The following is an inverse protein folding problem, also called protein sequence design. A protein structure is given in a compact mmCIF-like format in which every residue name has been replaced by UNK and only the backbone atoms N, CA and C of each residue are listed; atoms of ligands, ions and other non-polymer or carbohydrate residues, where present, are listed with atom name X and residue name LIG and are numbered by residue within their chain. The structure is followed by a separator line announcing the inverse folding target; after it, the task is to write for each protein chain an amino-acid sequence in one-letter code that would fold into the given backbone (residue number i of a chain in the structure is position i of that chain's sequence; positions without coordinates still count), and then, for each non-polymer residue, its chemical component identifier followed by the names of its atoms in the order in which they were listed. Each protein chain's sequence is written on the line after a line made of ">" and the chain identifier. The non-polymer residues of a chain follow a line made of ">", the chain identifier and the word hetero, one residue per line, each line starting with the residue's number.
data_IF_081542645094
#
_entry.id   IF_081542645094
#
_cell.length_a   1.000
_cell.length_b   1.000
_cell.length_c   1.000
_cell.angle_alpha   90.00
_cell.angle_beta   90.00
_cell.angle_gamma   90.00
#
_symmetry.space_group_name_H-M   'P 1'
#
loop_
_entity.id
_entity.type
_entity.pdbx_description
1 polymer ?
#
# COMPACT_ATOMS: atom_id res chain seq x y z
N UNK A 1 -33.22 24.58 17.88
CA UNK A 1 -32.82 25.11 16.89
C UNK A 1 -33.75 24.50 15.44
N UNK A 2 -34.09 25.59 14.35
CA UNK A 2 -34.74 25.23 13.20
C UNK A 2 -34.17 24.08 12.11
N UNK A 3 -34.54 23.00 12.06
CA UNK A 3 -34.00 21.98 11.06
C UNK A 3 -34.83 22.47 9.73
N UNK A 4 -33.58 23.20 8.85
CA UNK A 4 -33.63 23.17 7.40
C UNK A 4 -33.96 22.04 6.85
N UNK A 5 -34.99 21.54 5.90
CA UNK A 5 -35.66 20.03 5.74
C UNK A 5 -34.77 20.83 4.09
N UNK A 6 -34.24 20.60 4.15
CA UNK A 6 -33.93 19.76 2.17
C UNK A 6 -34.63 18.99 2.16
N UNK A 7 -35.05 18.79 0.79
CA UNK A 7 -35.80 17.29 -0.04
C UNK A 7 -34.37 16.67 -0.89
N UNK A 8 -33.53 16.45 -0.75
CA UNK A 8 -32.28 15.81 -1.70
C UNK A 8 -32.65 15.21 -2.95
N UNK A 9 -33.79 14.27 -2.16
CA UNK A 9 -34.14 13.44 -3.35
C UNK A 9 -35.64 14.25 -4.41
N UNK A 10 -35.99 15.22 -4.04
CA UNK A 10 -36.79 15.81 -4.62
C UNK A 10 -35.70 16.69 -5.74
N UNK A 11 -34.88 17.22 -5.39
CA UNK A 11 -33.58 17.73 -6.14
C UNK A 11 -33.03 17.16 -6.55
N UNK A 12 -32.74 15.78 -6.86
CA UNK A 12 -32.00 14.85 -7.74
C UNK A 12 -33.32 14.23 -8.77
N UNK A 13 -34.43 14.12 -8.11
CA UNK A 13 -35.25 13.95 -9.13
C UNK A 13 -35.49 14.81 -10.34
N UNK A 14 -35.85 16.34 -9.65
CA UNK A 14 -35.76 17.65 -10.51
C UNK A 14 -34.34 17.44 -11.53
N UNK A 15 -33.18 17.39 -11.40
CA UNK A 15 -32.20 17.27 -11.83
C UNK A 15 -32.05 15.88 -13.13
N UNK A 16 -32.70 15.12 -12.66
CA UNK A 16 -33.03 14.02 -13.78
C UNK A 16 -34.01 14.51 -15.02
N UNK A 17 -34.95 14.72 -14.13
CA UNK A 17 -36.19 15.29 -15.40
C UNK A 17 -35.98 16.96 -16.22
N UNK A 18 -34.65 17.36 -15.61
CA UNK A 18 -34.25 18.72 -16.63
C UNK A 18 -33.39 18.16 -17.63
N UNK A 19 -33.04 17.27 -17.18
CA UNK A 19 -31.98 16.71 -18.28
C UNK A 19 -32.48 16.11 -19.98
N UNK A 20 -33.50 15.62 -19.33
CA UNK A 20 -34.58 14.94 -20.66
C UNK A 20 -34.96 16.10 -21.72
N UNK A 21 -35.64 17.04 -21.37
CA UNK A 21 -36.49 17.99 -22.18
C UNK A 21 -34.95 18.83 -22.73
N UNK A 22 -33.78 19.18 -22.22
CA UNK A 22 -33.08 19.82 -23.07
C UNK A 22 -31.58 18.73 -23.57
N UNK A 23 -31.94 17.41 -23.90
CA UNK A 23 -31.66 16.44 -24.79
C UNK A 23 -32.81 16.68 -25.83
N UNK A 24 -33.91 16.47 -25.72
CA UNK A 24 -34.93 16.73 -26.77
C UNK A 24 -34.93 18.13 -28.01
N UNK A 25 -34.74 19.01 -27.07
CA UNK A 25 -34.06 20.46 -27.50
C UNK A 25 -33.44 20.76 -28.40
N UNK A 26 -31.91 19.98 -27.91
CA UNK A 26 -30.86 19.98 -28.51
C UNK A 26 -31.48 19.43 -29.76
N UNK A 27 -31.46 17.97 -29.72
CA UNK A 27 -32.00 17.67 -31.08
C UNK A 27 -32.94 18.40 -32.12
N UNK A 28 -34.01 18.85 -31.63
CA UNK A 28 -34.72 19.75 -32.18
C UNK A 28 -34.36 20.99 -33.42
N UNK A 29 -33.31 21.77 -32.00
CA UNK A 29 -32.67 22.68 -32.52
C UNK A 29 -31.55 22.34 -33.84
N UNK A 30 -30.53 21.18 -33.39
CA UNK A 30 -29.96 20.81 -34.76
C UNK A 30 -30.72 20.36 -35.76
N UNK A 31 -31.52 19.50 -35.85
CA UNK A 31 -32.35 18.96 -36.87
C UNK A 31 -33.17 20.63 -37.73
N UNK A 32 -33.63 21.58 -36.89
CA UNK A 32 -33.82 22.60 -37.63
C UNK A 32 -32.97 23.58 -38.19
N UNK A 33 -31.59 22.94 -37.96
CA UNK A 33 -30.52 24.39 -38.40
C UNK A 33 -29.82 24.25 -39.56
N UNK A 34 -30.10 23.27 -40.42
CA UNK A 34 -29.80 23.73 -42.25
C UNK A 34 -30.68 23.98 -42.96
N UNK A 35 -32.16 23.77 -42.88
CA UNK A 35 -33.58 24.36 -42.99
C UNK A 35 -33.65 25.40 -43.01
N UNK A 36 -33.30 26.46 -41.73
CA UNK A 36 -33.65 27.71 -41.07
C UNK A 36 -32.04 28.42 -41.69
N UNK A 37 -30.96 28.28 -41.73
CA UNK A 37 -29.75 28.68 -42.16
C UNK A 37 -29.62 28.89 -44.04
N UNK A 38 -30.42 27.81 -44.56
CA UNK A 38 -29.76 27.50 -46.32
C UNK A 38 -30.96 28.21 -46.97
N UNK A 39 -31.98 29.14 -46.31
CA UNK A 39 -32.84 29.64 -47.46
C UNK A 39 -32.64 30.92 -48.75
N UNK A 40 -33.30 30.05 -49.69
CA UNK A 40 -33.17 30.33 -51.50
C UNK A 40 -33.99 31.91 -51.39
N UNK A 41 -33.15 32.80 -51.95
CA UNK A 41 -33.89 33.63 -52.43
C UNK A 41 -35.09 33.04 -53.57
N UNK A 42 -36.38 33.98 -52.64
CA UNK A 42 -37.58 33.36 -53.79
C UNK A 42 -37.34 33.77 -54.77
N UNK A 43 -37.35 35.03 -55.60
CA UNK A 43 -36.44 35.59 -56.69
C UNK A 43 -35.18 35.91 -57.14
N UNK A 44 -34.42 36.19 -58.23
CA UNK A 44 -32.88 36.68 -58.85
C UNK A 44 -32.92 38.25 -58.12
N UNK A 45 -34.55 39.03 -57.89
CA UNK A 45 -33.89 40.17 -57.51
C UNK A 45 -33.09 40.19 -55.56
N UNK A 46 -32.97 41.76 -55.69
CA UNK A 46 -32.19 41.65 -54.54
C UNK A 46 -32.97 42.14 -53.27
N UNK A 47 -34.24 42.08 -53.51
CA UNK A 47 -35.39 42.10 -51.96
C UNK A 47 -35.04 40.66 -51.87
N UNK A 48 -35.81 40.04 -52.70
CA UNK A 48 -35.53 38.30 -52.24
C UNK A 48 -33.95 38.24 -51.87
N UNK A 49 -33.34 38.39 -52.50
CA UNK A 49 -31.42 38.26 -51.80
C UNK A 49 -31.28 38.57 -50.41
N UNK A 50 -31.92 39.80 -50.26
CA UNK A 50 -31.88 40.73 -48.60
C UNK A 50 -32.54 39.90 -47.83
N UNK A 51 -33.89 39.52 -48.06
CA UNK A 51 -34.46 38.87 -47.15
C UNK A 51 -34.20 37.69 -46.27
N UNK A 52 -33.78 36.76 -47.53
CA UNK A 52 -33.09 35.67 -47.36
C UNK A 52 -31.53 35.79 -46.54
N UNK A 53 -31.27 36.51 -46.64
CA UNK A 53 -29.50 36.63 -45.57
C UNK A 53 -29.91 37.65 -44.62
N UNK A 54 -31.76 38.23 -44.44
CA UNK A 54 -31.97 38.23 -43.04
C UNK A 54 -32.35 37.05 -42.46
N UNK A 55 -33.31 36.46 -42.86
CA UNK A 55 -33.41 35.23 -42.04
C UNK A 55 -32.36 34.31 -41.80
N UNK A 56 -31.28 34.17 -42.76
CA UNK A 56 -30.39 33.41 -42.52
C UNK A 56 -29.51 33.84 -41.41
N UNK A 57 -29.08 35.26 -41.27
CA UNK A 57 -28.01 35.73 -40.26
C UNK A 57 -29.25 35.49 -38.83
N UNK A 58 -30.34 35.64 -38.99
CA UNK A 58 -31.36 35.52 -37.65
C UNK A 58 -31.05 34.04 -36.58
N UNK A 59 -31.26 32.91 -38.20
CA UNK A 59 -30.78 31.71 -38.22
C UNK A 59 -29.59 31.45 -37.21
N UNK A 60 -28.73 31.94 -37.64
CA UNK A 60 -27.36 31.84 -37.26
C UNK A 60 -27.28 32.31 -35.45
N UNK A 61 -27.89 33.81 -35.33
CA UNK A 61 -28.11 34.34 -33.94
C UNK A 61 -28.67 33.15 -33.39
N UNK A 62 -30.09 33.34 -33.56
CA UNK A 62 -30.46 31.60 -33.05
C UNK A 62 -30.01 30.32 -32.47
N UNK A 63 -29.10 29.72 -33.36
CA UNK A 63 -28.36 28.57 -33.43
C UNK A 63 -27.23 29.13 -32.03
N UNK A 64 -26.19 30.34 -32.12
CA UNK A 64 -25.50 30.94 -31.22
C UNK A 64 -25.83 30.83 -29.50
N UNK A 65 -27.23 31.36 -29.97
CA UNK A 65 -27.82 31.78 -28.55
C UNK A 65 -28.67 30.49 -28.20
N UNK A 66 -28.96 29.38 -28.72
CA UNK A 66 -29.58 28.28 -28.26
C UNK A 66 -28.17 27.26 -27.42
N UNK A 67 -26.83 27.22 -28.03
CA UNK A 67 -25.73 26.94 -27.71
C UNK A 67 -25.49 27.68 -26.23
N UNK A 68 -25.19 28.81 -26.03
CA UNK A 68 -25.39 29.20 -24.65
C UNK A 68 -26.38 28.89 -23.86
N UNK A 69 -27.48 28.78 -24.19
CA UNK A 69 -28.57 28.57 -23.28
C UNK A 69 -28.69 26.77 -22.62
N UNK A 70 -27.94 25.53 -24.11
CA UNK A 70 -27.48 24.22 -23.26
C UNK A 70 -26.57 25.02 -22.36
N UNK A 71 -25.16 24.92 -22.42
CA UNK A 71 -24.30 25.19 -22.07
C UNK A 71 -24.38 26.43 -20.01
N UNK A 72 -25.69 26.70 -20.22
CA UNK A 72 -25.87 27.50 -19.19
C UNK A 72 -27.13 26.46 -18.59
N UNK A 73 -27.64 25.57 -18.90
CA UNK A 73 -28.81 23.99 -18.36
C UNK A 73 -27.86 23.69 -17.93
N UNK A 74 -26.80 22.56 -18.81
CA UNK A 74 -25.56 21.42 -18.05
C UNK A 74 -25.17 22.20 -16.79
N UNK A 75 -24.59 23.69 -16.52
CA UNK A 75 -24.25 23.70 -15.51
C UNK A 75 -25.15 24.04 -14.23
N UNK A 76 -26.21 24.25 -14.62
CA UNK A 76 -27.11 24.52 -13.77
C UNK A 76 -27.73 23.00 -13.10
N UNK A 77 -27.80 21.80 -14.02
CA UNK A 77 -28.22 20.50 -13.58
C UNK A 77 -27.24 20.05 -12.89
N UNK A 78 -25.33 20.35 -13.15
CA UNK A 78 -24.67 20.16 -12.97
C UNK A 78 -24.49 20.58 -11.04
N UNK A 79 -25.09 21.79 -10.98
CA UNK A 79 -24.95 22.15 -9.89
C UNK A 79 -25.91 21.97 -8.86
N UNK A 80 -27.21 22.13 -9.57
CA UNK A 80 -28.06 21.31 -8.53
C UNK A 80 -27.92 19.46 -8.43
N UNK A 81 -27.76 18.75 -8.61
CA UNK A 81 -26.80 17.70 -9.28
C UNK A 81 -25.96 17.50 -7.03
N UNK A 82 -24.92 18.44 -7.60
CA UNK A 82 -23.99 18.92 -6.55
C UNK A 82 -24.28 19.20 -5.05
N UNK A 83 -24.97 20.38 -5.40
CA UNK A 83 -26.29 20.99 -4.41
C UNK A 83 -27.15 19.73 -3.39
N UNK A 84 -27.62 19.00 -4.52
CA UNK A 84 -28.40 17.77 -3.58
C UNK A 84 -27.49 16.80 -3.09
N UNK A 85 -26.43 16.36 -3.58
CA UNK A 85 -25.45 15.66 -2.69
C UNK A 85 -24.45 16.03 -1.39
N UNK A 86 -24.50 17.30 -1.37
CA UNK A 86 -24.03 17.70 0.11
C UNK A 86 -25.26 18.71 1.03
N UNK A 87 -26.40 18.49 0.51
CA UNK A 87 -27.16 18.31 1.32
C UNK A 87 -27.74 17.22 2.25
N UNK A 88 -27.38 16.01 1.41
CA UNK A 88 -27.67 14.03 1.65
C UNK A 88 -26.00 14.22 2.53
N UNK A 89 -25.10 14.74 2.46
CA UNK A 89 -24.19 14.47 3.38
C UNK A 89 -24.14 14.83 4.36
N UNK A 90 -24.34 16.29 4.57
CA UNK A 90 -24.87 16.67 5.37
C UNK A 90 -25.84 16.27 6.63
N UNK A 91 -26.65 15.79 6.37
CA UNK A 91 -27.98 14.93 7.19
C UNK A 91 -27.38 14.03 7.18
N UNK A 92 -26.50 12.65 6.48
CA UNK A 92 -25.86 11.53 7.30
C UNK A 92 -24.25 12.34 8.13
N UNK A 93 -24.06 13.35 8.20
CA UNK A 93 -22.84 14.02 9.24
C UNK A 93 -23.89 14.19 10.23
N UNK A 94 -24.80 14.70 10.36
CA UNK A 94 -25.79 14.94 11.59
C UNK A 94 -26.77 13.70 12.15
N UNK A 95 -27.03 12.57 11.41
CA UNK A 95 -27.42 11.67 12.38
C UNK A 95 -26.07 10.44 12.76
N UNK A 96 -24.85 10.68 12.12
CA UNK A 96 -23.30 9.88 12.50
C UNK A 96 -23.14 10.65 13.58
N UNK A 97 -23.33 11.95 14.22
CA UNK A 97 -23.21 12.63 15.49
C UNK A 97 -24.03 12.50 16.43
N UNK A 98 -24.90 12.38 16.39
CA UNK A 98 -26.36 11.86 17.09
C UNK A 98 -26.07 10.57 17.67
N UNK A 99 -25.76 9.06 16.69
CA UNK A 99 -25.05 8.17 16.87
C UNK A 99 -24.10 7.97 17.98
N UNK A 100 -22.93 8.62 17.56
CA UNK A 100 -21.91 8.64 18.31
C UNK A 100 -21.51 9.36 19.44
N UNK A 101 -22.41 10.56 19.90
CA UNK A 101 -22.99 11.51 21.26
C UNK A 101 -22.48 10.73 22.18
N UNK A 102 -23.40 9.56 22.48
CA UNK A 102 -23.01 9.26 24.12
C UNK A 102 -21.69 8.34 23.97
N UNK A 103 -21.06 7.61 22.85
CA UNK A 103 -20.05 6.72 23.46
C UNK A 103 -18.86 7.82 23.44
N UNK A 104 -18.72 9.11 22.66
CA UNK A 104 -17.77 9.90 22.50
C UNK A 104 -17.72 10.74 23.90
N UNK A 105 -19.20 10.91 24.62
CA UNK A 105 -19.06 11.08 26.11
C UNK A 105 -18.55 10.35 26.90
N UNK A 106 -19.04 8.95 26.72
CA UNK A 106 -18.64 8.33 27.67
C UNK A 106 -17.41 7.00 27.71
N UNK A 107 -16.82 7.20 26.56
CA UNK A 107 -15.53 6.20 26.23
C UNK A 107 -14.67 7.21 25.25
N UNK A 108 -14.61 8.23 25.19
CA UNK A 108 -13.75 9.28 24.19
C UNK A 108 -13.74 8.94 23.11
N UNK A 109 -14.72 8.15 21.84
CA UNK A 109 -14.60 7.23 21.13
C UNK A 109 -15.62 7.25 20.41
N UNK A 110 -15.65 7.76 18.95
CA UNK A 110 -17.27 7.51 18.20
C UNK A 110 -17.41 5.77 18.25
N UNK A 111 -18.67 5.53 17.92
CA UNK A 111 -19.34 4.00 17.94
C UNK A 111 -18.84 4.06 16.25
N UNK A 112 -18.91 4.82 15.65
CA UNK A 112 -19.03 4.58 14.27
C UNK A 112 -18.24 5.61 13.25
N UNK A 113 -17.14 5.28 12.79
CA UNK A 113 -16.18 6.52 11.89
C UNK A 113 -14.61 5.99 11.77
N UNK A 114 -14.71 6.40 10.65
CA UNK A 114 -12.96 5.75 10.45
C UNK A 114 -12.12 6.54 11.40
N UNK A 115 -10.60 6.71 12.10
CA UNK A 115 -9.79 7.49 12.30
C UNK A 115 -9.18 8.68 11.72
N UNK A 116 -8.93 9.50 12.25
CA UNK A 116 -8.47 10.68 11.46
C UNK A 116 -7.02 10.12 11.10
N UNK A 117 -6.45 10.56 9.67
CA UNK A 117 -5.01 10.10 9.87
C UNK A 117 -4.56 11.76 10.38
N UNK A 118 -2.64 10.72 10.30
CA UNK A 118 -2.51 12.01 10.88
C UNK A 118 -1.85 13.35 9.84
N UNK A 119 -1.19 14.12 9.61
CA UNK A 119 -1.00 15.39 8.80
C UNK A 119 0.27 14.69 8.15
N UNK A 120 0.39 14.52 6.61
CA UNK A 120 1.66 14.53 6.41
C UNK A 120 2.93 15.28 7.10
N UNK A 121 4.24 14.90 7.26
CA UNK A 121 5.44 15.49 7.34
C UNK A 121 5.14 15.79 9.00
N UNK A 122 4.57 15.44 9.55
CA UNK A 122 4.13 15.33 10.92
C UNK A 122 4.67 14.39 12.09
N UNK A 123 4.95 13.16 11.12
CA UNK A 123 4.76 12.24 12.37
C UNK A 123 4.01 11.70 13.09
N UNK A 124 2.84 12.56 13.17
CA UNK A 124 1.85 12.05 13.95
C UNK A 124 1.13 10.86 13.37
N UNK A 125 0.64 10.37 14.53
CA UNK A 125 -0.29 8.98 14.69
C UNK A 125 -1.58 9.14 14.39
N UNK A 126 -2.00 8.30 13.03
CA UNK A 126 -3.73 8.32 13.01
C UNK A 126 -4.61 7.70 13.82
N UNK A 127 -5.44 8.56 13.98
CA UNK A 127 -6.54 8.12 15.32
C UNK A 127 -6.90 6.95 14.83
N UNK A 128 -7.36 6.30 15.98
CA UNK A 128 -7.98 4.85 16.10
C UNK A 128 -9.58 4.92 15.23
N UNK A 129 -9.65 4.12 14.89
CA UNK A 129 -11.64 4.16 14.51
C UNK A 129 -12.66 3.81 15.25
N UNK A 130 -13.99 4.16 14.96
CA UNK A 130 -15.00 4.19 15.94
C UNK A 130 -14.72 2.77 16.47
N UNK A 131 -15.32 2.66 17.84
CA UNK A 131 -15.94 1.04 18.79
C UNK A 131 -16.38 -0.13 17.80
N UNK A 132 -17.22 0.07 17.42
CA UNK A 132 -17.82 -0.86 16.55
C UNK A 132 -17.13 -1.12 14.84
N UNK A 133 -17.36 0.26 14.31
CA UNK A 133 -17.53 -0.14 12.67
C UNK A 133 -16.41 1.28 12.44
N UNK A 134 -15.32 1.24 11.69
CA UNK A 134 -14.50 2.39 11.71
C UNK A 134 -12.79 1.65 11.44
N UNK A 135 -12.19 2.15 10.31
CA UNK A 135 -10.79 1.73 10.03
C UNK A 135 -10.29 2.79 10.63
N UNK A 136 -8.49 2.53 10.96
CA UNK A 136 -7.94 3.47 11.57
C UNK A 136 -7.36 4.07 10.75
N UNK A 137 -7.19 5.27 11.15
CA UNK A 137 -6.41 6.48 10.65
C UNK A 137 -5.04 5.99 9.56
N UNK A 138 -4.82 6.70 9.03
CA UNK A 138 -3.02 6.28 8.29
C UNK A 138 -2.40 7.22 9.24
N UNK A 139 -1.14 6.88 9.98
CA UNK A 139 -0.37 7.84 10.21
C UNK A 139 0.58 8.64 9.34
N UNK A 140 0.70 9.92 9.84
CA UNK A 140 1.72 10.51 8.64
C UNK A 140 3.24 10.86 8.89
N UNK A 141 3.45 10.73 7.23
CA UNK A 141 4.49 10.92 7.22
C UNK A 141 5.76 11.77 7.86
N UNK A 142 7.28 11.39 7.99
CA UNK A 142 7.75 11.92 9.20
C UNK A 142 8.29 13.35 8.59
N UNK A 143 8.61 14.36 9.21
CA UNK A 143 9.20 15.39 8.52
C UNK A 143 11.36 14.82 8.15
N UNK A 144 11.84 15.69 7.62
CA UNK A 144 13.43 15.06 7.57
C UNK A 144 14.07 14.52 8.61
N UNK A 145 14.33 13.13 8.59
CA UNK A 145 15.20 12.46 9.06
C UNK A 145 13.94 11.88 10.83
N UNK A 146 12.86 12.34 10.45
CA UNK A 146 12.21 11.97 11.47
C UNK A 146 10.96 11.10 11.18
N UNK A 147 10.50 10.37 12.66
CA UNK A 147 9.87 8.89 12.05
C UNK A 147 8.59 9.39 11.75
N UNK A 148 7.73 8.06 10.90
CA UNK A 148 6.34 8.55 10.25
C UNK A 148 5.49 7.88 11.41
N UNK A 149 4.31 8.59 11.68
CA UNK A 149 2.94 7.93 12.63
C UNK A 149 3.11 6.82 12.91
N UNK A 150 2.27 6.13 13.57
CA UNK A 150 1.98 5.01 13.83
C UNK A 150 0.77 4.92 12.82
N UNK A 151 0.09 3.94 12.30
CA UNK A 151 -1.71 3.84 11.85
C UNK A 151 -2.59 3.48 13.27
N UNK A 152 -3.44 3.86 13.05
CA UNK A 152 -4.70 4.22 13.92
C UNK A 152 -5.29 2.35 14.13
N UNK A 153 -4.93 2.01 15.29
CA UNK A 153 -6.20 0.84 15.42
C UNK A 153 -7.80 0.84 14.86
N UNK A 154 -8.23 -0.18 14.85
CA UNK A 154 -9.66 -0.49 14.08
C UNK A 154 -10.78 -0.57 14.93
N UNK A 155 -12.13 0.24 14.95
CA UNK A 155 -13.19 -0.73 15.26
C UNK A 155 -13.37 -2.36 15.04
N UNK A 156 -14.14 -2.57 15.88
CA UNK A 156 -14.85 -4.10 15.95
C UNK A 156 -14.82 -4.84 14.54
N UNK A 157 -14.72 -3.64 13.08
CA UNK A 157 -15.64 -3.91 12.11
C UNK A 157 -14.61 -3.23 11.56
N UNK A 158 -13.47 -3.35 11.08
CA UNK A 158 -11.93 -2.13 10.80
C UNK A 158 -10.88 -2.71 10.13
N UNK A 159 -10.41 -2.09 9.29
CA UNK A 159 -9.48 -2.57 9.19
C UNK A 159 -8.11 -1.66 9.91
N UNK A 160 -6.79 -1.95 10.22
CA UNK A 160 -5.81 -1.12 10.44
C UNK A 160 -5.47 -0.20 9.68
N UNK A 161 -4.96 1.35 10.71
CA UNK A 161 -4.47 2.51 9.59
C UNK A 161 -2.72 1.71 9.40
N UNK A 162 -2.40 2.62 7.61
CA UNK A 162 -1.31 2.35 7.39
C UNK A 162 0.14 3.35 8.42
N UNK A 163 1.05 2.85 8.54
CA UNK A 163 1.99 3.84 9.32
C UNK A 163 2.74 4.55 7.81
N UNK A 164 2.71 5.58 8.41
CA UNK A 164 3.85 6.81 8.01
C UNK A 164 4.96 6.53 7.28
N UNK A 165 4.95 6.65 6.33
CA UNK A 165 6.50 6.66 6.02
C UNK A 165 7.72 7.71 6.84
N UNK A 166 8.90 6.84 7.18
CA UNK A 166 9.80 7.82 7.58
C UNK A 166 10.45 9.05 7.00
N UNK A 167 10.89 10.24 7.30
CA UNK A 167 10.88 11.45 6.46
C UNK A 167 12.74 11.31 6.24
N UNK A 168 12.35 11.63 4.80
CA UNK A 168 14.21 11.57 4.05
C UNK A 168 15.06 12.53 4.85
N UNK A 169 15.95 12.48 5.11
CA UNK A 169 16.97 13.62 4.98
C UNK A 169 18.06 13.48 4.43
N UNK A 170 18.43 14.55 3.82
CA UNK A 170 19.26 15.42 2.79
C UNK A 170 20.06 15.96 3.23
N UNK A 171 20.37 16.47 4.31
CA UNK A 171 21.47 17.42 5.35
C UNK A 171 22.01 16.91 6.18
N UNK A 172 22.41 15.51 6.07
CA UNK A 172 23.77 14.88 6.19
C UNK A 172 23.35 14.02 7.62
N UNK A 173 21.93 14.01 8.80
CA UNK A 173 21.62 12.82 9.40
C UNK A 173 21.10 11.53 8.66
N UNK A 174 20.43 10.86 9.44
CA UNK A 174 19.74 9.19 9.13
C UNK A 174 18.64 9.80 8.73
N UNK A 175 17.75 8.91 7.75
CA UNK A 175 16.52 8.54 7.74
C UNK A 175 15.80 8.37 8.76
N UNK A 176 14.49 9.05 8.91
CA UNK A 176 13.40 8.59 9.87
C UNK A 176 12.83 7.23 9.80
N UNK A 177 12.41 6.75 10.70
CA UNK A 177 12.23 5.16 10.73
C UNK A 177 10.63 5.51 10.52
N UNK A 178 9.91 4.46 9.37
CA UNK A 178 8.52 4.29 9.34
C UNK A 178 7.55 3.94 10.19
N UNK A 179 6.49 4.07 10.10
CA UNK A 179 5.65 3.90 11.59
C UNK A 179 4.87 2.58 10.82
N UNK A 180 4.55 2.24 12.50
CA UNK A 180 3.94 0.74 12.62
C UNK A 180 2.71 0.86 12.68
N UNK A 181 2.05 -0.09 11.17
CA UNK A 181 0.55 -0.66 10.79
C UNK A 181 -0.01 -0.95 12.08
N UNK A 182 -1.08 0.40 12.49
CA UNK A 182 -1.99 -0.13 13.31
C UNK A 182 -2.93 -1.61 13.03
N UNK A 183 -3.81 -2.13 14.48
CA UNK A 183 -3.95 -3.22 14.71
C UNK A 183 -5.60 -2.90 13.72
N UNK A 184 -5.83 -4.29 13.14
CA UNK A 184 -7.47 -4.54 12.62
C UNK A 184 -8.08 -4.77 13.65
N UNK A 185 -9.64 -4.81 13.14
CA UNK A 185 -10.86 -5.21 14.15
C UNK A 185 -11.00 -6.39 14.42
N UNK A 186 -11.95 -7.44 14.75
CA UNK A 186 -11.97 -9.11 14.87
C UNK A 186 -12.25 -9.17 13.20
N UNK A 187 -12.16 -8.57 12.37
CA UNK A 187 -12.78 -9.29 10.80
C UNK A 187 -11.86 -8.21 10.07
N UNK A 188 -11.21 -7.54 10.98
CA UNK A 188 -10.13 -6.35 10.12
C UNK A 188 -8.68 -7.03 9.67
N UNK A 189 -8.06 -6.74 8.89
CA UNK A 189 -6.53 -6.68 8.62
C UNK A 189 -5.87 -5.75 9.28
N UNK A 190 -4.34 -6.03 9.88
CA UNK A 190 -3.53 -5.09 9.84
C UNK A 190 -3.24 -3.94 8.62
N UNK A 191 -2.82 -2.56 9.42
CA UNK A 191 -2.50 -1.99 8.68
C UNK A 191 -0.70 -2.31 8.31
N UNK A 192 -0.72 -1.88 7.32
CA UNK A 192 0.96 -1.83 6.67
C UNK A 192 1.47 -1.03 7.52
N UNK A 193 3.09 -1.56 7.52
CA UNK A 193 3.89 -0.32 8.42
C UNK A 193 4.28 0.57 7.10
N UNK A 194 4.62 1.53 7.52
CA UNK A 194 5.04 2.69 6.68
C UNK A 194 6.83 2.43 6.36
N UNK A 195 7.36 2.65 4.97
CA UNK A 195 8.67 2.43 4.50
C UNK A 195 9.32 3.49 5.72
N UNK A 196 11.05 3.32 6.00
CA UNK A 196 11.62 3.92 6.34
C UNK A 196 12.09 5.12 5.04
N UNK A 197 12.71 6.23 6.11
CA UNK A 197 12.78 7.18 5.02
C UNK A 197 14.28 7.23 4.97
N UNK A 198 15.15 7.64 3.41
CA UNK A 198 15.99 7.58 3.42
C UNK A 198 17.46 8.26 3.98
N UNK A 199 18.56 8.17 4.48
CA UNK A 199 19.51 8.79 4.97
C UNK A 199 21.02 9.26 4.56
N UNK A 200 21.40 10.12 4.77
CA UNK A 200 22.71 10.55 4.21
C UNK A 200 23.78 9.89 4.83
N UNK A 201 23.18 9.56 6.00
CA UNK A 201 24.39 8.41 7.22
C UNK A 201 23.68 7.26 7.35
N UNK A 202 22.71 6.88 7.07
CA UNK A 202 21.62 5.68 7.12
C UNK A 202 20.53 5.85 6.82
N UNK A 203 20.09 4.79 6.07
CA UNK A 203 18.33 4.48 6.22
C UNK A 203 17.86 4.57 7.25
N UNK A 204 16.74 5.09 7.68
CA UNK A 204 15.25 4.55 8.47
C UNK A 204 15.03 2.89 8.28
N UNK A 205 15.07 2.63 9.41
CA UNK A 205 14.45 1.14 9.69
C UNK A 205 12.72 1.21 9.06
N UNK A 206 12.16 0.14 8.17
CA UNK A 206 10.92 0.37 8.08
C UNK A 206 9.92 0.01 9.21
N UNK A 207 8.69 0.79 9.22
CA UNK A 207 7.75 0.06 10.16
C UNK A 207 7.23 -1.17 10.44
N UNK A 208 7.06 -1.71 11.26
CA UNK A 208 6.29 -3.13 11.86
C UNK A 208 4.27 -3.42 11.26
N UNK A 209 4.33 -3.94 10.19
CA UNK A 209 2.90 -4.61 9.90
C UNK A 209 2.28 -4.52 10.99
N UNK A 210 0.65 -4.29 10.77
CA UNK A 210 -0.31 -4.13 11.81
C UNK A 210 -0.69 -6.09 12.38
N UNK A 211 -0.91 -6.13 13.38
CA UNK A 211 -1.70 -7.34 13.93
C UNK A 211 -3.15 -7.30 13.03
N UNK A 212 -3.56 -8.04 12.44
CA UNK A 212 -5.18 -8.53 11.57
C UNK A 212 -5.75 -9.20 13.07
N UNK A 213 -6.92 -9.10 13.04
CA UNK A 213 -7.85 -10.06 13.80
C UNK A 213 -8.16 -11.08 13.96
N UNK A 214 -9.05 -12.04 14.44
CA UNK A 214 -9.04 -13.29 14.61
C UNK A 214 -9.55 -13.52 13.18
N UNK A 215 -10.20 -12.89 11.98
CA UNK A 215 -10.86 -13.18 11.08
C UNK A 215 -9.97 -12.30 9.80
N UNK A 216 -8.79 -11.48 10.04
CA UNK A 216 -8.05 -10.59 9.33
C UNK A 216 -6.55 -10.76 9.28
N UNK A 217 -6.28 -11.03 8.08
CA UNK A 217 -4.56 -10.86 7.58
C UNK A 217 -4.11 -10.12 8.16
N UNK A 218 -2.31 -10.62 8.46
CA UNK A 218 -1.15 -9.21 8.93
C UNK A 218 -1.20 -8.29 8.28
N UNK A 219 -1.17 -7.16 8.28
CA UNK A 219 -0.55 -6.27 7.99
C UNK A 219 1.15 -6.20 7.00
N UNK A 220 1.42 -5.49 6.02
CA UNK A 220 3.13 -5.81 5.07
C UNK A 220 3.80 -5.03 6.34
N UNK A 221 4.59 -5.76 6.41
CA UNK A 221 5.87 -4.65 7.10
C UNK A 221 6.50 -3.85 5.80
N UNK A 222 6.83 -3.12 6.10
CA UNK A 222 7.76 -1.38 5.69
C UNK A 222 8.91 -1.86 5.21
N UNK A 223 9.53 -1.17 3.99
CA UNK A 223 10.63 -1.53 3.22
C UNK A 223 11.46 -0.26 4.26
N UNK A 224 12.94 -0.66 4.63
CA UNK A 224 14.12 -0.26 5.17
C UNK A 224 14.33 0.78 4.42
N UNK A 225 14.89 2.12 4.18
CA UNK A 225 15.01 3.48 3.81
C UNK A 225 16.81 3.03 3.02
N UNK A 226 17.24 3.67 2.14
CA UNK A 226 18.55 3.23 1.91
C UNK A 226 19.21 4.74 2.27
N UNK A 227 20.36 4.37 2.42
CA UNK A 227 21.86 5.23 2.82
C UNK A 227 22.26 6.01 1.77
N UNK A 228 23.16 7.53 2.50
CA UNK A 228 23.45 8.05 1.19
C UNK A 228 24.46 7.26 0.24
N UNK A 229 25.27 8.47 -0.04
CA UNK A 229 26.18 8.27 -1.22
C UNK A 229 27.46 7.78 -0.43
N UNK A 230 28.40 8.37 0.87
CA UNK A 230 29.67 7.75 1.18
C UNK A 230 29.95 6.95 1.92
N UNK A 231 28.93 7.03 2.85
CA UNK A 231 29.10 6.45 4.08
C UNK A 231 27.17 5.71 4.37
N UNK A 232 27.38 4.87 5.28
CA UNK A 232 26.11 4.63 5.74
C UNK A 232 25.28 3.23 5.71
N UNK A 233 24.55 2.67 6.71
CA UNK A 233 23.86 1.57 6.39
C UNK A 233 22.70 1.47 6.32
N UNK A 234 22.16 0.46 5.07
CA UNK A 234 20.72 0.33 4.51
C UNK A 234 20.06 0.40 5.78
N UNK A 235 18.66 0.81 6.11
CA UNK A 235 17.76 0.50 7.23
C UNK A 235 16.92 -1.10 6.84
N UNK A 236 16.86 -1.48 8.20
CA UNK A 236 16.06 -2.94 8.05
C UNK A 236 14.58 -3.03 7.49
N UNK A 237 14.37 -3.71 7.25
CA UNK A 237 12.86 -3.97 6.65
C UNK A 237 12.03 -4.33 8.13
N UNK A 238 10.90 -3.64 8.31
CA UNK A 238 9.64 -4.12 8.83
C UNK A 238 9.23 -5.12 9.08
N UNK A 239 9.27 -5.67 10.52
CA UNK A 239 8.45 -7.10 10.44
C UNK A 239 7.24 -6.96 9.84
N UNK A 240 6.66 -8.31 9.23
CA UNK A 240 4.92 -8.77 9.00
C UNK A 240 3.93 -8.71 10.11
N UNK A 241 3.00 -8.13 10.15
CA UNK A 241 1.84 -8.50 11.15
C UNK A 241 1.71 -9.94 11.72
N UNK A 242 1.09 -9.74 12.58
CA UNK A 242 0.06 -11.61 12.93
C UNK A 242 -0.71 -11.02 12.57
N UNK A 243 -1.27 -12.31 11.36
CA UNK A 243 -2.87 -12.60 11.16
C UNK A 243 -3.52 -13.88 11.74
N UNK A 244 -4.77 -13.57 12.28
CA UNK A 244 -6.23 -14.30 12.41
C UNK A 244 -6.40 -14.95 11.04
N UNK A 245 -6.26 -14.78 10.40
CA UNK A 245 -5.56 -15.59 8.64
C UNK A 245 -3.96 -16.44 8.23
N UNK A 246 -4.24 -14.84 7.54
CA UNK A 246 -2.46 -15.24 7.18
C UNK A 246 -1.70 -14.33 7.83
N UNK A 247 -0.59 -14.77 8.39
CA UNK A 247 0.50 -13.41 8.67
C UNK A 247 1.21 -12.39 7.18
N UNK A 248 1.33 -10.85 7.72
CA UNK A 248 1.88 -10.68 6.70
C UNK A 248 3.47 -10.51 6.82
N UNK A 249 3.98 -10.01 5.38
CA UNK A 249 4.84 -10.35 4.92
C UNK A 249 6.01 -9.39 4.99
N UNK A 250 6.85 -9.46 5.63
CA UNK A 250 8.49 -8.82 6.02
C UNK A 250 8.95 -7.31 4.77
N UNK A 251 9.22 -6.66 5.18
CA UNK A 251 10.03 -5.33 4.61
C UNK A 251 11.33 -5.66 4.61
N UNK A 252 11.21 -5.29 2.60
CA UNK A 252 12.75 -5.49 2.50
C UNK A 252 13.92 -4.77 3.26
N UNK A 253 15.17 -5.28 3.24
CA UNK A 253 15.86 -4.34 3.81
C UNK A 253 16.48 -3.14 2.84
N UNK A 254 16.78 -2.47 3.50
CA UNK A 254 17.52 -0.40 2.14
C UNK A 254 18.84 -1.29 2.02
N UNK A 255 19.53 -0.25 1.21
CA UNK A 255 20.31 -0.90 0.71
C UNK A 255 21.37 0.02 1.31
N UNK A 256 22.68 -0.43 1.08
CA UNK A 256 24.09 0.31 1.83
C UNK A 256 24.37 1.76 1.34
N UNK A 257 25.20 2.64 2.04
CA UNK A 257 25.71 3.66 1.30
C UNK A 257 26.44 3.22 0.00
N UNK A 258 26.22 4.13 -1.07
CA UNK A 258 27.11 3.69 -2.67
C UNK A 258 28.90 2.87 -2.28
N UNK A 259 29.39 3.70 -1.12
CA UNK A 259 30.92 3.67 -1.25
C UNK A 259 31.10 2.40 0.06
N UNK A 260 30.51 3.29 1.09
CA UNK A 260 30.80 2.59 2.47
C UNK A 260 29.59 2.16 3.42
N UNK A 261 29.24 0.94 3.29
CA UNK A 261 27.95 0.53 3.70
C UNK A 261 27.22 -0.20 3.60
N UNK A 262 26.88 -1.49 4.75
CA UNK A 262 26.19 -2.75 4.22
C UNK A 262 24.59 -2.51 4.37
N UNK A 263 24.16 -3.51 3.65
CA UNK A 263 22.60 -3.12 3.00
C UNK A 263 21.76 -3.61 4.48
N UNK A 264 20.77 -3.39 4.52
CA UNK A 264 19.94 -3.96 5.79
C UNK A 264 19.16 -5.06 5.76
N UNK A 265 18.99 -5.66 6.89
CA UNK A 265 18.40 -6.85 7.09
C UNK A 265 16.73 -6.94 6.64
N UNK A 266 16.50 -7.91 5.94
CA UNK A 266 14.82 -8.06 5.68
C UNK A 266 14.71 -8.04 6.91
N UNK A 267 12.83 -8.14 6.68
CA UNK A 267 11.88 -8.13 7.89
C UNK A 267 11.83 -9.49 8.05
N UNK A 268 11.05 -9.96 9.11
CA UNK A 268 10.47 -11.63 9.37
C UNK A 268 9.28 -11.70 8.96
N UNK A 269 8.95 -12.35 7.89
CA UNK A 269 7.54 -12.41 7.89
C UNK A 269 6.03 -12.83 9.44
N UNK A 270 5.39 -12.05 9.32
CA UNK A 270 4.24 -12.23 10.70
C UNK A 270 4.02 -13.80 10.33
N UNK A 271 3.29 -14.19 11.57
CA UNK A 271 2.63 -15.36 11.51
C UNK A 271 1.16 -15.40 10.91
N UNK A 272 0.50 -16.49 11.25
CA UNK A 272 -0.90 -16.83 9.91
C UNK A 272 -1.51 -17.83 10.82
N UNK A 273 -2.65 -17.90 11.80
CA UNK A 273 -3.57 -18.79 12.45
C UNK A 273 -4.89 -18.52 12.04
N UNK A 274 -5.34 -19.38 11.25
CA UNK A 274 -4.97 -20.63 10.68
C UNK A 274 -4.20 -20.95 9.40
N UNK A 275 -3.91 -19.73 8.28
CA UNK A 275 -3.62 -19.64 7.76
C UNK A 275 -2.00 -19.96 7.18
N UNK A 276 -1.44 -19.46 6.58
CA UNK A 276 -0.37 -19.03 5.86
C UNK A 276 0.43 -18.18 6.67
N UNK A 277 1.87 -18.52 7.24
CA UNK A 277 2.81 -17.39 7.02
C UNK A 277 3.07 -16.62 6.53
N UNK A 278 3.69 -15.71 7.22
CA UNK A 278 4.39 -14.28 5.38
C UNK A 278 5.38 -14.91 5.55
N UNK A 279 5.71 -14.49 4.38
CA UNK A 279 7.40 -14.60 3.80
C UNK A 279 7.42 -13.60 4.41
N UNK A 280 9.27 -13.80 4.42
CA UNK A 280 10.13 -12.70 4.94
C UNK A 280 10.94 -11.59 3.85
N UNK A 281 11.11 -10.43 4.13
CA UNK A 281 11.78 -9.52 3.17
C UNK A 281 13.28 -9.69 2.99
N UNK A 282 13.70 -9.76 1.20
CA UNK A 282 14.48 -9.74 1.21
C UNK A 282 15.99 -8.66 2.16
N UNK A 283 17.17 -9.21 2.37
CA UNK A 283 18.33 -8.32 2.92
C UNK A 283 18.57 -7.54 1.66
N UNK A 284 19.27 -5.96 1.76
CA UNK A 284 19.58 -5.16 1.35
C UNK A 284 21.11 -4.96 0.75
N UNK A 285 21.39 -4.73 -0.41
CA UNK A 285 22.68 -5.45 -0.89
C UNK A 285 23.20 -3.73 -0.48
N UNK A 286 25.01 -4.03 0.27
CA UNK A 286 26.39 -3.50 0.42
C UNK A 286 26.07 -2.69 -0.84
N UNK A 287 27.17 -1.57 -0.31
CA UNK A 287 27.70 -0.55 -1.29
C UNK A 287 29.00 -0.96 -1.62
N UNK A 288 29.71 -0.57 -2.48
CA UNK A 288 30.72 -0.96 -3.00
C UNK A 288 32.05 -1.42 -1.94
N UNK A 289 32.25 -1.13 -0.94
CA UNK A 289 32.87 -1.92 0.03
C UNK A 289 32.05 -2.22 1.22
N UNK A 290 30.66 -2.59 0.85
CA UNK A 290 29.65 -2.64 1.91
C UNK A 290 29.31 -4.40 2.05
N UNK A 291 29.20 -5.12 3.18
CA UNK A 291 28.15 -5.88 3.23
C UNK A 291 27.02 -6.30 2.72
N UNK A 292 26.76 -7.82 2.52
CA UNK A 292 24.60 -7.46 2.13
C UNK A 292 24.46 -7.73 3.59
N UNK A 293 22.51 -7.16 4.07
CA UNK A 293 22.37 -7.16 5.04
C UNK A 293 21.39 -9.01 4.81
N UNK A 294 21.44 -9.32 5.88
CA UNK A 294 20.35 -10.54 5.92
C UNK A 294 19.27 -10.80 5.64
N UNK A 295 18.87 -11.94 4.98
CA UNK A 295 16.80 -12.01 4.81
C UNK A 295 16.46 -12.23 6.52
N UNK A 296 15.37 -11.69 5.88
CA UNK A 296 14.47 -11.97 7.31
C UNK A 296 13.81 -13.57 7.29
N UNK A 297 13.84 -14.26 8.85
CA UNK A 297 12.68 -15.10 8.61
C UNK A 297 11.44 -15.36 8.41
N UNK A 298 10.89 -16.77 7.62
CA UNK A 298 9.65 -16.78 7.25
C UNK A 298 8.74 -17.13 8.61
N UNK A 299 7.48 -16.18 8.36
CA UNK A 299 6.69 -16.26 9.77
C UNK A 299 5.71 -17.85 10.18
N UNK A 300 5.58 -17.92 11.29
CA UNK A 300 4.62 -19.79 11.24
C UNK A 300 3.76 -19.84 10.50
N UNK A 301 2.64 -20.35 10.35
CA UNK A 301 2.10 -21.25 9.29
C UNK A 301 1.09 -21.69 10.27
N UNK A 302 -0.19 -22.06 9.81
CA UNK A 302 -0.69 -23.47 10.24
C UNK A 302 -0.89 -24.54 8.91
N UNK A 303 -1.26 -24.13 8.32
CA UNK A 303 -1.36 -24.59 6.91
C UNK A 303 0.04 -24.72 6.32
N UNK A 304 0.59 -23.63 5.74
CA UNK A 304 1.92 -23.44 5.26
C UNK A 304 2.56 -21.94 6.15
N UNK A 305 4.02 -22.68 6.09
CA UNK A 305 5.16 -21.98 7.05
C UNK A 305 5.64 -20.54 5.63
N UNK A 306 5.72 -19.80 6.20
CA UNK A 306 6.41 -18.42 5.36
C UNK A 306 7.99 -18.72 4.87
N UNK A 307 7.97 -18.13 3.49
CA UNK A 307 9.57 -18.55 3.11
C UNK A 307 10.35 -17.67 3.60
N UNK A 308 11.66 -17.92 3.79
CA UNK A 308 12.52 -16.98 4.66
C UNK A 308 13.13 -16.31 3.33
N UNK A 309 13.68 -14.94 3.65
CA UNK A 309 14.21 -14.03 2.75
C UNK A 309 15.55 -14.81 2.34
N UNK A 310 15.87 -13.74 0.91
CA UNK A 310 17.26 -13.87 0.16
C UNK A 310 18.11 -13.04 1.03
N UNK A 311 19.14 -13.66 1.54
CA UNK A 311 20.35 -12.46 2.04
C UNK A 311 20.83 -11.66 0.78
N UNK A 312 21.65 -10.15 0.89
CA UNK A 312 21.60 -9.29 0.24
C UNK A 312 23.11 -9.36 -0.34
N UNK A 313 23.22 -9.19 -1.47
CA UNK A 313 24.80 -9.32 -1.79
C UNK A 313 25.81 -8.19 -1.43
N UNK A 314 27.10 -8.41 -1.27
CA UNK A 314 27.86 -7.59 -0.76
C UNK A 314 28.18 -6.53 -2.10
N UNK A 315 28.91 -5.85 -1.82
CA UNK A 315 30.24 -5.03 -2.82
C UNK A 315 30.93 -5.40 -3.44
N UNK A 316 31.37 -4.72 -4.62
CA UNK A 316 31.95 -5.32 -5.27
C UNK A 316 33.39 -5.30 -4.90
N UNK A 317 33.57 -4.76 -4.19
CA UNK A 317 35.31 -5.01 -3.82
C UNK A 317 35.49 -5.46 -2.57
N UNK A 318 35.10 -4.90 -1.55
CA UNK A 318 35.23 -6.18 -0.19
C UNK A 318 33.61 -5.83 0.31
N UNK A 319 33.16 -7.21 1.20
CA UNK A 319 32.39 -7.36 1.93
C UNK A 319 31.54 -8.91 1.97
N UNK A 320 31.24 -9.34 3.24
CA UNK A 320 30.57 -10.11 3.50
C UNK A 320 29.21 -10.49 2.72
N UNK A 321 29.02 -11.25 2.33
CA UNK A 321 27.40 -11.05 1.70
C UNK A 321 26.29 -11.55 2.69
N UNK A 322 25.31 -11.31 2.65
CA UNK A 322 23.96 -11.62 3.53
C UNK A 322 23.62 -13.07 3.28
N UNK A 323 23.72 -13.47 4.76
CA UNK A 323 22.54 -15.09 5.17
C UNK A 323 21.52 -14.76 4.48
N UNK A 324 21.01 -16.21 3.97
CA UNK A 324 19.41 -16.06 3.66
C UNK A 324 18.87 -16.51 4.90
N UNK A 325 17.40 -16.16 5.42
CA UNK A 325 16.79 -16.38 5.88
C UNK A 325 16.30 -17.55 6.48
N UNK A 326 15.57 -18.07 7.65
CA UNK A 326 15.17 -19.90 7.79
C UNK A 326 13.76 -19.26 7.44
N UNK A 327 12.86 -20.40 6.87
CA UNK A 327 11.67 -20.98 6.76
C UNK A 327 10.46 -20.95 7.44
N UNK A 328 9.14 -20.71 7.62
CA UNK A 328 8.61 -20.75 8.67
C UNK A 328 8.27 -22.27 9.36
N UNK A 329 8.07 -22.45 10.39
CA UNK A 329 7.15 -23.87 10.71
C UNK A 329 5.63 -23.91 10.35
N UNK A 330 5.20 -25.30 10.11
CA UNK A 330 3.72 -24.94 9.86
C UNK A 330 3.20 -26.77 10.69
N UNK A 331 1.87 -26.65 10.43
CA UNK A 331 1.33 -28.17 10.49
C UNK A 331 0.89 -28.75 9.47
N UNK A 332 1.20 -28.16 8.40
CA UNK A 332 1.21 -28.99 6.99
C UNK A 332 2.62 -29.01 6.73
N UNK A 333 2.79 -27.91 5.39
CA UNK A 333 4.17 -27.75 4.75
C UNK A 333 5.15 -26.56 5.31
N UNK A 334 6.27 -26.69 5.60
CA UNK A 334 6.78 -26.05 5.73
C UNK A 334 7.44 -25.17 5.03
N UNK A 335 8.15 -23.97 5.29
CA UNK A 335 8.50 -22.80 4.34
C UNK A 335 9.62 -23.26 4.05
N UNK A 336 10.35 -22.77 2.66
CA UNK A 336 11.30 -22.67 2.07
C UNK A 336 12.65 -22.16 2.65
N UNK A 337 13.72 -22.18 2.94
CA UNK A 337 14.73 -21.17 3.22
C UNK A 337 14.86 -20.44 2.27
N UNK A 338 15.69 -18.92 2.55
CA UNK A 338 16.30 -18.24 1.58
C UNK A 338 16.77 -18.54 1.26
N UNK A 339 17.84 -18.31 -0.19
CA UNK A 339 19.56 -17.70 -0.54
C UNK A 339 20.06 -17.27 0.03
N UNK A 340 20.73 -17.25 0.32
CA UNK A 340 22.00 -16.33 0.68
C UNK A 340 22.58 -15.97 -0.41
N UNK A 341 23.26 -14.17 -0.11
CA UNK A 341 23.84 -13.37 -1.19
C UNK A 341 24.90 -13.86 -1.75
N UNK A 342 25.15 -13.29 -2.41
CA UNK A 342 26.52 -13.44 -3.62
C UNK A 342 27.27 -12.16 -2.95
N UNK A 343 29.03 -12.64 -2.81
CA UNK A 343 30.02 -12.21 -2.51
C UNK A 343 30.39 -10.96 -3.85
N UNK A 344 31.15 -10.27 -2.95
CA UNK A 344 31.46 -9.11 -4.24
C UNK A 344 32.43 -9.76 -5.58
N UNK A 345 33.00 -8.96 -6.57
CA UNK A 345 33.90 -9.60 -7.17
C UNK A 345 35.53 -9.92 -7.22
N UNK A 346 36.00 -9.19 -5.91
CA UNK A 346 36.86 -9.00 -5.74
C UNK A 346 37.67 -9.69 -4.30
N UNK A 347 37.34 -10.03 -3.42
CA UNK A 347 37.19 -10.01 -2.32
C UNK A 347 35.73 -10.43 -1.11
N UNK A 348 35.76 -11.75 -1.05
CA UNK A 348 34.65 -11.65 0.45
C UNK A 348 33.84 -13.05 -0.01
N UNK A 349 32.96 -13.69 0.78
CA UNK A 349 32.40 -15.01 0.86
C UNK A 349 31.54 -14.98 0.42
N UNK A 350 30.71 -15.49 -0.01
CA UNK A 350 29.04 -16.29 -0.32
C UNK A 350 27.93 -16.44 0.55
N UNK A 351 26.95 -15.80 0.83
CA UNK A 351 26.31 -15.88 1.84
C UNK A 351 25.95 -17.40 2.05
N UNK A 352 25.45 -17.97 3.70
CA UNK A 352 24.94 -19.05 3.96
C UNK A 352 23.62 -18.75 3.57
N UNK A 353 23.21 -20.30 3.02
CA UNK A 353 21.57 -20.70 2.43
C UNK A 353 20.27 -20.80 4.25
N UNK A 354 19.80 -20.25 4.20
CA UNK A 354 18.79 -20.44 5.18
C UNK A 354 18.40 -21.72 5.01
N UNK A 355 17.80 -22.06 6.53
CA UNK A 355 17.07 -23.85 6.62
C UNK A 355 15.52 -23.72 6.19
N UNK A 356 15.04 -24.73 5.86
CA UNK A 356 14.10 -24.77 5.57
C UNK A 356 12.97 -25.37 6.49
N UNK A 357 12.11 -24.33 7.03
CA UNK A 357 10.59 -25.01 7.94
C UNK A 357 10.45 -26.15 8.38
N UNK A 358 10.28 -26.42 9.36
CA UNK A 358 9.71 -27.66 10.03
C UNK A 358 8.08 -28.12 9.04
N UNK A 359 7.79 -28.78 8.88
CA UNK A 359 6.13 -29.47 8.26
C UNK A 359 5.65 -30.42 9.36
N UNK A 360 4.39 -30.86 8.39
CA UNK A 360 3.74 -31.89 9.41
C UNK A 360 3.42 -32.35 10.61
N UNK A 361 3.15 -31.63 11.49
CA UNK A 361 3.17 -31.56 12.46
C UNK A 361 1.58 -32.19 13.27
N UNK A 362 0.90 -32.07 12.11
CA UNK A 362 -1.07 -31.87 12.45
C UNK A 362 -1.82 -33.09 11.04
N UNK A 363 -0.72 -32.80 9.96
CA UNK A 363 -1.79 -33.60 8.99
C UNK A 363 -0.15 -34.37 8.11
N UNK A 364 -0.56 -35.28 7.29
CA UNK A 364 0.23 -35.55 6.19
C UNK A 364 1.02 -33.77 5.58
N UNK A 365 2.29 -34.23 5.33
CA UNK A 365 2.80 -32.74 4.47
C UNK A 365 4.21 -32.89 4.22
N UNK A 366 4.76 -32.00 3.64
CA UNK A 366 6.24 -31.67 3.43
C UNK A 366 6.84 -30.64 4.63
N UNK A 367 8.52 -31.05 4.84
CA UNK A 367 9.19 -29.86 5.62
C UNK A 367 9.32 -28.75 4.24
N UNK A 368 10.62 -27.82 4.91
CA UNK A 368 10.76 -26.66 3.83
C UNK A 368 12.07 -27.35 3.30
N UNK A 369 12.38 -27.14 1.88
CA UNK A 369 13.75 -26.92 1.31
C UNK A 369 14.63 -26.09 2.19
N UNK A 370 15.73 -26.80 2.25
CA UNK A 370 17.09 -25.54 2.54
C UNK A 370 17.12 -24.60 1.73
N UNK A 371 18.12 -23.39 1.66
CA UNK A 371 17.76 -22.47 0.60
C UNK A 371 19.24 -22.57 -0.09
N UNK A 372 19.48 -22.34 -1.04
CA UNK A 372 20.88 -22.00 -1.36
C UNK A 372 22.19 -21.35 -1.20
N UNK A 373 23.56 -21.69 -1.38
CA UNK A 373 24.32 -20.87 -0.43
C UNK A 373 24.94 -19.92 -1.83
N UNK A 374 24.96 -18.76 -1.42
CA UNK A 374 25.54 -17.60 -2.38
C UNK A 374 26.75 -17.95 -2.75
N UNK A 375 27.35 -17.16 -4.30
CA UNK A 375 28.68 -17.06 -4.51
C UNK A 375 30.01 -16.88 -4.37
N UNK A 376 30.96 -17.36 -4.91
CA UNK A 376 32.23 -16.44 -4.26
C UNK A 376 32.57 -15.47 -4.95
N UNK A 377 33.25 -14.53 -4.56
CA UNK A 377 34.31 -13.62 -5.21
C UNK A 377 35.02 -14.71 -5.39
N UNK A 378 36.30 -13.25 -6.62
CA UNK A 378 37.76 -14.18 -6.75
C UNK A 378 38.34 -14.49 -5.73
N UNK A 379 38.35 -13.86 -4.74
CA UNK A 379 38.87 -14.17 -3.47
C UNK A 379 38.21 -14.58 -2.33
N UNK A 380 38.14 -16.14 -2.05
CA UNK A 380 37.23 -16.00 -1.09
C UNK A 380 36.41 -17.46 -1.29
N UNK A 381 35.36 -17.91 -0.49
CA UNK A 381 34.92 -19.37 -0.46
C UNK A 381 33.01 -18.84 -1.13
N UNK A 382 32.48 -19.92 -1.56
CA UNK A 382 31.10 -20.07 -1.96
C UNK A 382 30.50 -20.02 -0.16
N UNK A 383 29.20 -19.75 -0.32
CA UNK A 383 28.13 -20.07 0.79
C UNK A 383 27.74 -21.34 1.28
N UNK A 384 27.59 -22.01 1.97
CA UNK A 384 26.88 -23.43 2.04
C UNK A 384 25.48 -23.03 2.05
N UNK A 385 24.84 -24.07 1.30
CA UNK A 385 23.53 -24.64 1.82
C UNK A 385 23.12 -24.75 2.67
N UNK A 386 21.56 -23.89 3.33
CA UNK A 386 21.20 -24.74 4.72
C UNK A 386 20.19 -26.23 4.79
N UNK A 387 20.25 -26.37 5.71
CA UNK A 387 19.43 -28.01 5.75
C UNK A 387 18.09 -27.39 5.71
N UNK A 388 17.51 -28.66 4.98
CA UNK A 388 16.30 -29.05 4.76
C UNK A 388 15.71 -29.12 6.49
N UNK A 389 14.14 -29.18 6.31
CA UNK A 389 13.10 -28.75 7.52
C UNK A 389 13.24 -30.30 7.55
N UNK A 390 12.49 -30.48 9.39
CA UNK A 390 11.96 -32.11 9.96
C UNK A 390 10.50 -32.16 9.30
N UNK A 391 9.97 -33.20 9.10
CA UNK A 391 8.78 -33.74 8.96
C UNK A 391 8.32 -34.69 10.23
N UNK A 392 7.40 -34.39 10.94
CA UNK A 392 6.99 -35.71 12.42
C UNK A 392 5.80 -36.45 12.58
N UNK A 393 4.86 -36.19 11.03
CA UNK A 393 3.86 -37.04 10.85
C UNK A 393 4.08 -38.22 10.02
N UNK A 394 3.51 -39.20 10.38
CA UNK A 394 3.37 -40.35 9.25
C UNK A 394 3.03 -40.42 7.96
N UNK A 395 3.96 -40.70 7.02
CA UNK A 395 3.87 -40.43 5.42
C UNK A 395 3.93 -38.66 4.99
N UNK A 396 4.55 -38.20 6.01
CA UNK A 396 5.10 -37.20 5.92
C UNK A 396 6.40 -37.03 4.99
N UNK A 397 6.85 -36.24 4.35
CA UNK A 397 8.14 -35.96 3.59
C UNK A 397 9.12 -35.28 4.21
N UNK A 398 10.43 -35.68 4.60
CA UNK A 398 11.85 -34.55 4.77
C UNK A 398 12.24 -34.36 3.49
N UNK A 399 13.01 -32.61 3.57
CA UNK A 399 13.03 -32.30 1.79
C UNK A 399 14.73 -32.16 2.48
N UNK A 400 15.61 -31.78 0.93
CA UNK A 400 16.72 -31.90 0.55
C UNK A 400 17.52 -30.30 1.50
N UNK A 401 18.37 -30.43 1.56
CA UNK A 401 19.06 -29.31 1.79
C UNK A 401 19.45 -28.62 0.60
N UNK A 402 19.48 -27.08 0.39
CA UNK A 402 20.12 -26.74 -0.28
C UNK A 402 21.60 -26.49 -0.38
N UNK A 403 21.81 -26.66 -2.02
CA UNK A 403 22.77 -26.82 -2.83
C UNK A 403 24.19 -25.34 -2.04
N UNK A 404 25.03 -25.96 -1.93
CA UNK A 404 26.36 -25.43 -1.49
C UNK A 404 26.64 -24.31 -3.19
N UNK A 405 27.24 -22.95 -3.10
CA UNK A 405 27.65 -22.47 -4.48
C UNK A 405 29.23 -23.20 -4.61
N UNK A 406 29.27 -23.42 -6.25
CA UNK A 406 30.41 -24.31 -6.80
C UNK A 406 31.34 -23.04 -6.73
N UNK A 407 32.73 -23.48 -6.05
CA UNK A 407 33.90 -22.29 -6.14
C UNK A 407 34.13 -22.16 -7.74
N UNK A 408 34.45 -20.76 -8.04
CA UNK A 408 35.21 -20.12 -9.20
C UNK A 408 36.41 -19.80 -9.29
#
# INVERSE_FOLDING_TARGET
>A
MSFVIAAPEALATAAVELSGPASALNAVNAAAATSTTTLAAAGADEVSTAVAAVFGSHAQAYQALSGQAMAFHDRFVRALTAGAGSYAGAEAANLLDIINAQTRVLLGRPLIGNGANGPSGTGTDGEPGGILIGNGGAGGSGEPGEKGGNGGAAGLFGAGGAGGTGGADVVGGPGGAGGTGGAGGLFGNGGAGGAGGTGVTEGGAGGAGGAGGLFGTGGLGGAGGDAGLLFGEGGAGGAGGTGGTDGGAGGVGGHGATLFGAGGNGGDGGNGQPGVGGAAGTGGTGGLFGSGGAGGNGGAGRDVGGAGGAGGNAGLFFGTSGRGGDGGASGTNGGAGGAGGNAGAFYGDGGTGGRGGSGGFAAAGAAGAGGAGGKAALIGNGGDGGAGGDADFPGSAGNDGGTAATPG
#
